data_IF_394848796896
#
_entry.id   IF_394848796896
#
_cell.length_a   1.000
_cell.length_b   1.000
_cell.length_c   1.000
_cell.angle_alpha   90.00
_cell.angle_beta   90.00
_cell.angle_gamma   90.00
#
_symmetry.space_group_name_H-M   'P 1'
#
loop_
_entity.id
_entity.type
_entity.pdbx_description
1 polymer ?
#
# COMPACT_ATOMS: atom_id res chain seq x y z
N UNK A 1 3.21 18.28 5.49
CA UNK A 1 4.11 17.97 5.15
C UNK A 1 3.58 16.76 3.56
N UNK A 2 4.47 16.60 2.73
CA UNK A 2 3.96 16.21 1.19
C UNK A 2 3.86 14.72 1.58
N UNK A 3 2.82 14.04 0.65
CA UNK A 3 3.43 12.50 0.98
C UNK A 3 4.38 11.86 -0.05
N UNK A 4 5.05 12.87 -0.84
CA UNK A 4 6.34 12.12 -1.24
C UNK A 4 7.27 12.29 0.25
N UNK A 5 7.47 13.38 0.84
CA UNK A 5 8.21 13.19 1.90
C UNK A 5 7.59 12.36 2.60
N UNK A 6 6.67 12.32 3.32
CA UNK A 6 6.29 11.15 3.90
C UNK A 6 6.41 9.84 3.51
N UNK A 7 6.96 9.10 2.65
CA UNK A 7 6.80 8.38 1.68
C UNK A 7 8.55 7.80 2.37
N UNK A 8 9.29 8.99 1.70
CA UNK A 8 10.99 9.05 2.34
C UNK A 8 11.15 8.79 3.72
N UNK A 9 10.26 9.88 4.50
CA UNK A 9 10.31 9.58 6.11
C UNK A 9 9.92 7.73 6.59
N UNK A 10 9.11 7.37 5.83
CA UNK A 10 9.09 5.51 6.64
C UNK A 10 10.18 4.58 6.20
N UNK A 11 10.52 4.66 5.14
CA UNK A 11 11.97 4.25 4.24
C UNK A 11 12.64 4.45 5.04
N UNK A 12 13.17 5.98 5.98
CA UNK A 12 14.03 6.37 6.58
C UNK A 12 13.95 5.53 8.36
N UNK A 13 12.53 5.58 8.41
CA UNK A 13 12.49 4.88 10.05
C UNK A 13 12.09 3.67 10.10
N UNK A 14 12.04 2.63 9.02
CA UNK A 14 11.83 1.18 9.04
C UNK A 14 12.84 0.66 7.99
N UNK A 15 13.45 -0.61 8.74
CA UNK A 15 14.57 -1.65 7.82
C UNK A 15 13.70 -1.50 6.51
N UNK A 16 14.48 -1.73 5.13
CA UNK A 16 13.94 -2.11 4.35
C UNK A 16 15.26 -2.53 3.54
N UNK A 17 14.96 -3.21 2.63
CA UNK A 17 16.19 -3.62 1.76
C UNK A 17 16.16 -3.48 0.53
N UNK A 18 15.33 -2.09 0.49
CA UNK A 18 15.28 -1.03 -1.03
C UNK A 18 15.44 0.24 -0.32
N UNK A 19 15.89 1.18 -0.58
CA UNK A 19 15.52 2.44 -1.05
C UNK A 19 14.71 3.21 -1.56
N UNK A 20 13.57 4.27 -1.02
CA UNK A 20 13.00 4.76 -1.49
C UNK A 20 12.71 4.93 -3.20
N UNK A 21 13.75 5.43 -3.26
CA UNK A 21 13.83 5.75 -4.53
C UNK A 21 14.04 4.53 -5.85
N UNK A 22 14.83 3.48 -5.09
CA UNK A 22 14.59 2.18 -6.09
C UNK A 22 13.23 1.70 -5.99
N UNK A 23 12.54 1.90 -4.90
CA UNK A 23 10.91 0.92 -4.70
C UNK A 23 10.21 1.94 -5.75
N UNK A 24 10.48 3.23 -5.69
CA UNK A 24 9.79 4.41 -6.33
C UNK A 24 9.95 3.52 -8.31
N UNK A 25 11.28 3.54 -8.55
CA UNK A 25 12.35 3.68 -9.80
C UNK A 25 11.19 2.05 -10.13
N UNK A 26 11.39 1.25 -9.55
CA UNK A 26 10.95 -0.29 -9.94
C UNK A 26 8.92 -0.21 -10.01
N UNK A 27 8.32 0.59 -8.82
CA UNK A 27 6.78 0.73 -9.47
C UNK A 27 6.33 1.40 -10.55
N UNK A 28 7.29 2.18 -10.74
CA UNK A 28 6.80 3.37 -12.19
C UNK A 28 7.22 2.41 -13.58
N UNK A 29 8.12 0.95 -13.42
CA UNK A 29 8.20 -0.03 -14.09
C UNK A 29 7.67 -1.09 -14.25
N UNK A 30 7.13 -1.29 -13.18
CA UNK A 30 6.41 -2.93 -12.52
C UNK A 30 4.96 -3.15 -12.13
N UNK A 31 4.86 -1.95 -12.18
CA UNK A 31 3.65 -1.68 -11.41
C UNK A 31 3.12 -0.26 -11.27
N UNK A 32 2.43 0.39 -9.93
CA UNK A 32 2.03 1.62 -10.10
C UNK A 32 2.52 2.33 -8.92
N UNK A 33 2.09 4.16 -9.43
CA UNK A 33 2.46 5.03 -8.15
C UNK A 33 0.96 5.47 -8.75
N UNK A 34 0.14 5.40 -7.43
CA UNK A 34 -0.64 6.48 -7.27
C UNK A 34 -1.10 7.50 -6.56
N UNK A 35 -0.83 8.81 -6.81
CA UNK A 35 -0.47 9.89 -6.00
C UNK A 35 -2.07 11.10 -6.11
N UNK A 36 -2.36 11.71 -5.11
CA UNK A 36 -3.10 12.92 -5.28
C UNK A 36 -2.15 14.37 -4.52
N UNK A 37 -3.41 14.94 -4.13
CA UNK A 37 -2.74 16.11 -3.36
C UNK A 37 -2.25 15.61 -1.80
N UNK A 38 -2.81 14.60 -1.80
CA UNK A 38 -2.83 14.43 0.02
C UNK A 38 -2.97 13.19 0.44
N UNK A 39 -2.66 12.09 -0.75
CA UNK A 39 -1.95 11.03 -0.87
C UNK A 39 -0.90 10.10 -2.17
N UNK A 40 -0.07 9.33 -1.28
CA UNK A 40 0.49 8.63 -2.30
C UNK A 40 0.48 6.97 -1.94
N UNK A 41 0.57 6.08 -3.05
CA UNK A 41 0.33 4.48 -3.08
C UNK A 41 1.62 4.10 -4.30
N UNK A 42 2.43 3.02 -3.75
CA UNK A 42 3.01 2.01 -4.02
C UNK A 42 2.36 1.04 -4.22
N UNK A 43 2.20 0.58 -5.38
CA UNK A 43 1.53 -0.96 -5.57
C UNK A 43 1.69 -1.70 -6.67
N UNK A 44 1.51 -3.21 -6.66
CA UNK A 44 1.44 -4.00 -8.03
C UNK A 44 0.25 -4.97 -7.58
N UNK A 45 0.24 -5.28 -9.31
CA UNK A 45 -1.35 -6.85 -8.95
C UNK A 45 -0.45 -7.43 -9.02
N UNK A 46 -0.82 -8.53 -8.65
CA UNK A 46 -0.45 -9.69 -8.04
C UNK A 46 -1.86 -10.55 -8.07
N UNK A 47 -1.15 -11.90 -8.13
CA UNK A 47 -2.51 -13.30 -7.98
C UNK A 47 -2.70 -13.48 -6.25
N UNK A 48 -3.64 -13.96 -5.75
CA UNK A 48 -3.52 -13.75 -4.63
C UNK A 48 -3.08 -15.32 -4.09
N UNK A 49 -2.86 -15.62 -4.86
CA UNK A 49 -2.47 -17.57 -4.82
C UNK A 49 -1.51 -17.72 -5.00
N UNK A 50 -0.06 -16.64 -5.29
CA UNK A 50 0.63 -16.80 -5.47
C UNK A 50 1.78 -16.86 -4.23
N UNK A 51 2.85 -17.24 -4.23
CA UNK A 51 3.92 -17.34 -3.02
C UNK A 51 4.40 -16.24 -2.38
N UNK A 52 4.42 -16.29 -1.16
CA UNK A 52 3.98 -15.08 -0.34
C UNK A 52 5.68 -13.97 -0.71
N UNK A 53 6.96 -15.00 -0.88
CA UNK A 53 8.15 -14.36 -0.92
C UNK A 53 7.91 -13.67 -2.32
N UNK A 54 7.04 -14.07 -3.29
CA UNK A 54 6.94 -13.61 -4.55
C UNK A 54 5.98 -12.46 -4.60
N UNK A 55 5.28 -11.99 -3.75
CA UNK A 55 4.34 -10.80 -3.32
C UNK A 55 4.65 -9.94 -2.65
N UNK A 56 5.61 -10.23 -1.98
CA UNK A 56 6.54 -9.46 -0.68
C UNK A 56 8.22 -8.51 -1.47
N UNK A 57 8.76 -9.54 -2.45
CA UNK A 57 9.53 -9.51 -3.32
C UNK A 57 9.25 -8.23 -4.35
N UNK A 58 10.18 -7.55 -4.65
CA UNK A 58 10.14 -7.14 -6.43
C UNK A 58 9.82 -7.55 -7.30
N UNK A 59 8.99 -8.44 -7.59
CA UNK A 59 9.14 -9.50 -8.68
C UNK A 59 7.65 -8.93 -9.68
N UNK A 60 8.11 -9.45 -10.87
CA UNK A 60 6.64 -9.48 -11.77
C UNK A 60 6.05 -10.04 -11.75
N UNK A 61 4.85 -9.97 -11.99
CA UNK A 61 3.41 -11.26 -12.52
C UNK A 61 2.90 -10.75 -14.33
N UNK A 62 3.73 -10.55 -15.06
CA UNK A 62 3.58 -10.40 -16.22
C UNK A 62 3.10 -11.32 -17.05
N UNK A 63 2.01 -11.08 -17.43
CA UNK A 63 0.82 -12.16 -18.29
C UNK A 63 0.21 -13.19 -17.25
N UNK A 64 0.26 -13.25 -16.20
CA UNK A 64 -0.88 -13.67 -15.02
C UNK A 64 -1.61 -13.13 -14.94
N UNK A 65 -3.50 -13.46 -14.78
CA UNK A 65 -3.90 -12.86 -14.27
C UNK A 65 -4.23 -12.66 -12.38
N UNK A 66 -4.00 -11.41 -12.28
CA UNK A 66 -3.86 -10.50 -11.09
C UNK A 66 -5.23 -10.07 -10.56
N UNK A 67 -5.39 -10.45 -9.02
CA UNK A 67 -7.12 -10.10 -8.52
C UNK A 67 -6.73 -9.09 -7.07
N UNK A 68 -5.19 -9.49 -7.37
CA UNK A 68 -5.17 -8.23 -5.92
C UNK A 68 -3.91 -6.96 -6.22
N UNK A 69 -3.90 -6.03 -5.90
CA UNK A 69 -3.36 -5.31 -5.62
C UNK A 69 -2.52 -4.98 -4.04
N UNK A 70 -0.97 -5.41 -4.06
CA UNK A 70 -0.26 -5.54 -3.00
C UNK A 70 0.02 -4.38 -2.57
N UNK A 71 0.05 -3.69 -1.98
CA UNK A 71 0.79 -1.89 -1.13
C UNK A 71 2.01 -2.37 -0.41
N UNK A 72 2.85 -1.96 -1.39
CA UNK A 72 4.03 -1.54 -0.33
C UNK A 72 4.03 -0.76 0.02
N UNK A 73 3.98 0.64 -0.55
CA UNK A 73 3.91 2.10 0.56
C UNK A 73 2.24 2.77 0.37
N UNK A 74 1.63 3.08 1.05
CA UNK A 74 0.43 3.80 1.59
C UNK A 74 0.90 5.20 2.62
N UNK A 75 0.57 6.38 1.93
CA UNK A 75 1.13 7.40 2.78
C UNK A 75 -0.06 8.28 2.85
N UNK A 76 -0.22 9.29 4.06
CA UNK A 76 -1.27 10.10 3.61
C UNK A 76 -3.05 9.50 3.83
N UNK A 77 -3.71 10.14 2.98
CA UNK A 77 -5.38 10.13 3.14
C UNK A 77 -5.59 8.51 2.60
N UNK A 78 -6.14 7.88 3.46
CA UNK A 78 -6.40 6.19 2.81
C UNK A 78 -7.87 6.34 2.23
N UNK A 79 -8.74 7.07 2.61
CA UNK A 79 -9.75 7.33 2.12
C UNK A 79 -9.88 7.65 0.55
N UNK A 80 -8.72 8.68 0.10
CA UNK A 80 -8.78 9.55 -1.21
C UNK A 80 -7.90 8.22 -2.14
N UNK A 81 -6.82 7.63 -1.57
CA UNK A 81 -6.19 6.67 -2.14
C UNK A 81 -6.68 5.41 -2.91
N UNK A 82 -8.09 4.78 -1.75
CA UNK A 82 -9.15 4.25 -1.99
C UNK A 82 -9.98 4.31 -2.96
N UNK A 83 -10.61 5.32 -3.02
CA UNK A 83 -11.25 6.18 -4.14
C UNK A 83 -10.77 6.16 -5.43
N UNK A 84 -9.46 6.49 -5.41
CA UNK A 84 -8.46 6.56 -6.62
C UNK A 84 -8.22 5.29 -7.59
N UNK A 85 -8.60 4.02 -6.74
CA UNK A 85 -7.74 2.53 -7.36
C UNK A 85 -8.92 2.18 -8.43
N UNK A 86 -8.28 1.59 -9.47
CA UNK A 86 -9.15 0.88 -10.18
C UNK A 86 -10.36 -0.35 -9.81
N UNK A 87 -11.64 -0.34 -10.59
CA UNK A 87 -12.59 -0.65 -10.06
C UNK A 87 -12.76 -2.39 -9.82
N UNK A 88 -11.68 -2.93 -10.87
CA UNK A 88 -11.44 -4.29 -10.61
C UNK A 88 -10.74 -4.60 -9.91
N UNK A 89 -10.39 -3.90 -8.74
CA UNK A 89 -9.33 -4.28 -7.95
C UNK A 89 -10.43 -5.15 -6.86
N UNK A 90 -10.32 -6.08 -6.37
CA UNK A 90 -11.52 -6.96 -5.07
C UNK A 90 -10.48 -7.02 -4.25
N UNK A 91 -9.23 -7.59 -4.14
CA UNK A 91 -8.31 -7.42 -3.03
C UNK A 91 -7.24 -6.63 -2.69
N UNK A 92 -7.00 -6.27 -1.26
CA UNK A 92 -5.27 -5.68 -0.77
C UNK A 92 -4.60 -6.17 -0.11
N UNK A 93 -3.79 -6.32 -0.97
CA UNK A 93 -2.48 -6.67 0.81
C UNK A 93 -1.69 -6.02 1.05
N UNK A 94 -1.12 -5.68 1.99
CA UNK A 94 0.08 -5.35 2.55
C UNK A 94 0.77 -6.33 3.90
N UNK A 95 2.20 -6.01 3.87
CA UNK A 95 3.01 -6.31 4.86
C UNK A 95 2.31 -5.19 6.26
N UNK A 96 2.02 -6.04 7.49
CA UNK A 96 2.32 -5.92 8.77
C UNK A 96 3.09 -6.84 9.68
N UNK A 97 4.23 -6.20 10.47
CA UNK A 97 4.79 -7.17 11.13
C UNK A 97 5.39 -8.47 10.29
N UNK A 98 5.74 -8.01 9.12
CA UNK A 98 6.36 -9.29 8.32
C UNK A 98 5.07 -10.46 8.10
N UNK A 99 3.70 -10.19 8.30
CA UNK A 99 2.82 -10.71 7.59
C UNK A 99 2.52 -10.58 6.21
N UNK A 100 2.36 -10.83 5.61
CA UNK A 100 0.88 -10.57 4.40
C UNK A 100 0.12 -10.74 4.83
N UNK A 101 -0.85 -9.69 4.84
CA UNK A 101 -2.21 -9.77 4.92
C UNK A 101 -3.33 -9.45 3.66
N UNK A 102 -4.02 -9.73 3.53
CA UNK A 102 -5.40 -9.81 2.48
C UNK A 102 -6.62 -8.83 3.08
N UNK A 103 -7.07 -8.45 2.74
CA UNK A 103 -8.48 -8.30 2.55
C UNK A 103 -9.33 -7.37 1.20
N UNK A 104 -10.32 -7.82 1.38
CA UNK A 104 -11.27 -7.17 0.25
C UNK A 104 -11.24 -5.43 0.06
N UNK A 105 -11.04 -5.16 -0.78
CA UNK A 105 -10.97 -3.45 -1.10
C UNK A 105 -12.49 -3.12 -0.67
N UNK A 106 -13.65 -3.41 -0.56
CA UNK A 106 -14.88 -2.68 -0.15
C UNK A 106 -14.69 -2.78 1.65
N UNK A 107 -14.15 -4.12 2.16
CA UNK A 107 -14.06 -4.01 3.76
C UNK A 107 -13.16 -2.48 4.26
N UNK A 108 -11.64 -2.43 3.31
CA UNK A 108 -10.90 -1.48 3.74
C UNK A 108 -11.51 0.14 3.67
N UNK A 109 -12.50 0.31 1.88
CA UNK A 109 -12.44 1.15 2.38
C UNK A 109 -13.93 1.49 3.28
N UNK A 110 -14.80 0.86 3.67
CA UNK A 110 -15.56 0.96 4.96
C UNK A 110 -15.09 1.29 6.05
N UNK A 111 -13.78 0.93 6.52
CA UNK A 111 -12.97 1.30 7.39
C UNK A 111 -12.19 2.73 7.34
N UNK A 112 -11.59 2.89 6.21
CA UNK A 112 -11.08 4.19 6.10
C UNK A 112 -12.03 5.18 6.11
N UNK A 113 -12.78 5.13 5.35
CA UNK A 113 -14.40 6.41 5.78
C UNK A 113 -14.79 6.77 7.19
N UNK A 114 -14.54 6.00 7.85
CA UNK A 114 -14.58 5.65 9.52
C UNK A 114 -13.54 6.42 10.10
N UNK A 115 -12.27 6.11 9.61
CA UNK A 115 -11.31 6.60 10.26
C UNK A 115 -11.34 8.36 9.86
N UNK A 116 -11.01 8.56 8.73
CA UNK A 116 -11.14 9.97 8.06
C UNK A 116 -11.82 10.82 8.83
N UNK A 117 -12.97 10.62 9.68
CA UNK A 117 -13.49 11.33 10.53
C UNK A 117 -12.76 11.59 12.16
N UNK A 118 -11.79 10.53 12.41
CA UNK A 118 -10.79 11.22 13.42
C UNK A 118 -9.56 11.24 12.75
N UNK A 119 -8.97 11.12 12.17
CA UNK A 119 -7.27 11.49 11.17
C UNK A 119 -7.31 13.45 11.22
N UNK A 120 -7.88 13.72 12.51
CA UNK A 120 -7.33 15.18 13.21
C UNK A 120 -6.41 14.51 13.98
N UNK A 121 -6.61 13.37 14.49
CA UNK A 121 -5.50 12.79 15.49
C UNK A 121 -4.64 11.61 15.18
N UNK A 122 -3.74 11.87 14.68
CA UNK A 122 -2.29 11.06 14.59
C UNK A 122 -2.71 9.51 13.87
N UNK A 123 -2.10 9.05 12.87
CA UNK A 123 -1.42 7.32 13.53
C UNK A 123 -0.79 7.25 14.63
N UNK A 124 -0.66 6.62 15.86
CA UNK A 124 0.03 6.05 16.64
C UNK A 124 0.88 5.12 16.75
N UNK A 125 2.29 5.42 17.26
CA UNK A 125 3.29 4.50 16.75
C UNK A 125 2.11 3.29 18.15
N UNK A 126 2.52 1.90 17.36
CA UNK A 126 2.28 0.85 18.27
C UNK A 126 1.78 1.06 20.02
N UNK A 127 0.51 0.67 19.68
CA UNK A 127 -0.17 -0.09 21.23
C UNK A 127 -0.86 -0.17 21.19
N UNK A 128 -2.22 -0.90 19.90
CA UNK A 128 -3.47 -1.15 20.94
C UNK A 128 -4.28 -2.08 20.01
N UNK A 129 -5.02 -2.81 19.70
CA UNK A 129 -5.46 -3.98 19.22
C UNK A 129 -4.93 -4.95 19.48
N UNK A 130 -5.05 -5.43 20.64
CA UNK A 130 -4.88 -7.08 21.24
C UNK A 130 -6.08 -7.16 20.60
#
# INVERSE_FOLDING_TARGET
MSPFAMGKQVFMSEPSAYSFEECALWHSKYGHIFSGHDFMVFGRYVPRGAEQAKIVDLYSFEGQECDCLHVALCVGSMASAWATLPKEVKWISYERQNCLRFFPLDRIKRFSSVLSRYEKSFFPPTSAFV
#
